data_IF_695060903737
#
_entry.id   IF_695060903737
#
_cell.length_a   1.000
_cell.length_b   1.000
_cell.length_c   1.000
_cell.angle_alpha   90.00
_cell.angle_beta   90.00
_cell.angle_gamma   90.00
#
_symmetry.space_group_name_H-M   'P 1'
#
loop_
_entity.id
_entity.type
_entity.pdbx_description
1 polymer ?
#
# COMPACT_ATOMS: atom_id res chain seq x y z
N UNK A 1 -35.85 14.81 -30.82
CA UNK A 1 -35.82 15.16 -29.40
C UNK A 1 -35.07 13.81 -28.92
N UNK A 2 -33.41 13.20 -29.73
CA UNK A 2 -32.86 12.50 -29.29
C UNK A 2 -31.33 12.99 -28.88
N UNK A 3 -31.19 14.07 -29.17
CA UNK A 3 -29.80 14.79 -29.23
C UNK A 3 -29.60 15.05 -27.26
N UNK A 4 -30.37 15.36 -26.97
CA UNK A 4 -30.30 16.13 -25.43
C UNK A 4 -29.92 15.10 -23.84
N UNK A 5 -30.44 13.82 -24.18
CA UNK A 5 -29.46 12.77 -23.39
C UNK A 5 -28.15 12.11 -23.64
N UNK A 6 -27.79 12.34 -25.17
CA UNK A 6 -26.08 11.48 -24.75
C UNK A 6 -25.32 12.69 -24.59
N UNK A 7 -25.81 13.89 -24.18
CA UNK A 7 -24.49 14.71 -23.56
C UNK A 7 -24.23 14.33 -22.10
N UNK A 8 -25.62 13.83 -21.61
CA UNK A 8 -25.26 13.75 -20.12
C UNK A 8 -24.16 12.15 -19.89
N UNK A 9 -24.33 11.41 -20.60
CA UNK A 9 -23.76 10.12 -20.48
C UNK A 9 -22.06 10.11 -20.82
N UNK A 10 -21.55 11.08 -21.45
CA UNK A 10 -20.94 11.42 -21.77
C UNK A 10 -19.71 12.17 -20.33
N UNK A 11 -20.28 13.00 -20.01
CA UNK A 11 -19.58 13.70 -18.36
C UNK A 11 -19.19 12.42 -17.12
N UNK A 12 -20.40 11.75 -17.07
CA UNK A 12 -19.98 10.58 -15.79
C UNK A 12 -18.94 9.77 -15.99
N UNK A 13 -18.39 9.58 -17.35
CA UNK A 13 -17.39 8.69 -17.66
C UNK A 13 -15.78 8.60 -17.33
N UNK A 14 -15.86 10.46 -17.62
CA UNK A 14 -14.81 11.32 -16.71
C UNK A 14 -14.79 11.20 -15.22
N UNK A 15 -15.50 11.15 -14.73
CA UNK A 15 -15.50 10.99 -13.08
C UNK A 15 -14.62 9.90 -12.52
N UNK A 16 -14.91 8.62 -13.28
CA UNK A 16 -14.45 7.42 -12.20
C UNK A 16 -12.95 7.73 -12.19
N UNK A 17 -12.23 7.90 -11.31
CA UNK A 17 -11.52 7.95 -10.54
C UNK A 17 -10.91 6.63 -10.00
N UNK A 18 -10.02 5.85 -10.16
CA UNK A 18 -9.79 4.79 -9.40
C UNK A 18 -8.88 5.39 -8.31
N UNK A 19 -9.90 5.77 -7.15
CA UNK A 19 -8.97 6.60 -5.90
C UNK A 19 -8.58 5.42 -5.01
N UNK A 20 -7.06 4.86 -5.80
CA UNK A 20 -6.80 3.78 -4.69
C UNK A 20 -6.43 4.34 -3.31
N UNK A 21 -7.25 4.62 -1.74
CA UNK A 21 -6.69 4.83 -0.73
C UNK A 21 -5.36 4.45 0.04
N UNK A 22 -4.27 5.12 0.59
CA UNK A 22 -3.23 4.64 1.16
C UNK A 22 -3.87 4.18 2.18
N UNK A 23 -3.02 2.70 2.53
CA UNK A 23 -3.00 2.03 3.85
C UNK A 23 -2.95 2.68 5.48
N UNK A 24 -4.08 2.81 6.00
CA UNK A 24 -4.18 3.46 7.25
C UNK A 24 -3.20 2.14 8.05
N UNK A 25 -3.17 3.35 9.43
CA UNK A 25 -2.83 2.51 10.14
C UNK A 25 -3.44 0.82 10.79
N UNK A 26 -4.60 1.07 11.07
CA UNK A 26 -5.24 -0.40 11.15
C UNK A 26 -4.88 -1.35 10.77
N UNK A 27 -4.74 -1.17 9.12
CA UNK A 27 -4.83 -2.21 8.13
C UNK A 27 -3.31 -2.42 7.88
N UNK A 28 -2.30 -1.55 7.80
CA UNK A 28 -1.18 -1.74 8.31
C UNK A 28 -0.56 -3.00 9.35
N UNK A 29 -1.40 -2.55 10.44
CA UNK A 29 -1.21 -3.72 11.65
C UNK A 29 -1.78 -4.53 11.30
N UNK A 30 -3.03 -4.93 11.07
CA UNK A 30 -3.69 -6.69 10.57
C UNK A 30 -2.44 -7.23 9.61
N UNK A 31 -2.14 -6.37 8.87
CA UNK A 31 -1.46 -7.08 7.82
C UNK A 31 -0.20 -7.61 8.63
N UNK A 32 0.42 -7.10 9.16
CA UNK A 32 1.81 -7.44 10.09
C UNK A 32 1.96 -8.20 11.16
N UNK A 33 0.41 -8.37 11.65
CA UNK A 33 0.33 -9.26 12.58
C UNK A 33 -0.45 -10.69 11.84
N UNK A 34 -1.04 -10.55 11.53
CA UNK A 34 -1.73 -11.86 10.43
C UNK A 34 -1.14 -12.62 9.79
N UNK A 35 0.59 -11.82 9.08
CA UNK A 35 1.01 -12.45 8.33
C UNK A 35 0.27 -12.61 6.95
N UNK A 36 0.05 -11.55 6.41
CA UNK A 36 -0.93 -11.34 5.27
C UNK A 36 0.15 -11.42 4.17
N UNK A 37 0.24 -12.32 3.16
CA UNK A 37 0.87 -12.58 1.87
C UNK A 37 1.40 -14.08 1.62
N UNK A 38 1.33 -14.08 0.40
CA UNK A 38 2.12 -15.64 -0.04
C UNK A 38 2.62 -16.32 1.22
N UNK A 39 2.66 -17.58 1.08
CA UNK A 39 3.59 -18.48 2.26
C UNK A 39 5.18 -17.74 1.26
N UNK A 40 6.02 -17.56 2.21
CA UNK A 40 7.42 -17.52 2.15
C UNK A 40 8.00 -15.99 1.42
N UNK A 41 6.93 -14.92 1.13
CA UNK A 41 7.01 -13.58 0.82
C UNK A 41 7.86 -12.85 2.19
N UNK A 42 8.09 -13.02 3.10
CA UNK A 42 8.43 -12.44 4.25
C UNK A 42 9.78 -13.38 4.83
N UNK A 43 10.14 -14.49 4.03
CA UNK A 43 11.24 -15.15 4.24
C UNK A 43 12.44 -14.73 4.11
N UNK A 44 12.75 -13.54 3.43
CA UNK A 44 14.10 -12.74 3.56
C UNK A 44 14.51 -13.12 5.27
N UNK A 45 15.24 -13.42 5.13
CA UNK A 45 16.27 -13.61 6.75
C UNK A 45 16.53 -11.66 7.20
N UNK A 46 16.68 -11.12 8.80
CA UNK A 46 16.77 -9.87 9.03
C UNK A 46 17.17 -8.63 8.19
N UNK A 47 16.48 -8.30 8.29
CA UNK A 47 17.34 -6.91 7.53
C UNK A 47 17.43 -5.95 8.15
N UNK A 48 18.78 -4.63 7.85
CA UNK A 48 18.84 -3.64 8.32
C UNK A 48 17.51 -2.71 9.13
N UNK A 49 17.95 -1.72 9.88
CA UNK A 49 17.32 -0.83 10.16
C UNK A 49 17.08 0.20 8.93
N UNK A 50 18.01 0.64 8.15
CA UNK A 50 18.70 1.69 7.19
C UNK A 50 17.29 0.69 5.98
N UNK A 51 17.92 -0.17 5.93
CA UNK A 51 17.31 -0.91 4.67
C UNK A 51 15.50 -0.88 4.36
N UNK A 52 15.08 -1.23 6.09
CA UNK A 52 13.90 -1.06 6.51
C UNK A 52 13.33 0.07 6.32
N UNK A 53 14.21 1.28 6.67
CA UNK A 53 12.96 1.85 6.78
C UNK A 53 13.35 2.95 4.99
N UNK A 54 14.55 2.43 4.47
CA UNK A 54 14.02 2.96 3.30
C UNK A 54 12.71 2.07 2.30
N UNK A 55 12.44 0.84 2.46
CA UNK A 55 11.26 0.52 2.36
C UNK A 55 10.13 0.75 2.47
N UNK A 56 9.82 1.38 3.70
CA UNK A 56 9.01 2.07 4.43
C UNK A 56 8.59 3.45 3.90
N UNK A 57 9.56 3.85 3.27
CA UNK A 57 9.69 5.59 3.23
C UNK A 57 9.45 5.53 1.30
N UNK A 58 9.79 4.56 0.74
CA UNK A 58 9.09 4.28 -0.65
C UNK A 58 7.88 3.99 -0.80
N UNK A 59 7.34 3.25 0.10
CA UNK A 59 5.40 3.13 0.11
C UNK A 59 5.10 4.13 0.57
N UNK A 60 5.39 4.85 1.70
CA UNK A 60 5.00 6.00 1.62
C UNK A 60 4.90 6.93 0.72
N UNK A 61 6.59 7.48 0.30
CA UNK A 61 6.10 8.48 -0.90
C UNK A 61 5.55 7.94 -1.76
N UNK A 62 5.06 6.71 -2.61
CA UNK A 62 4.13 6.15 -3.42
C UNK A 62 2.68 5.93 -3.05
N UNK A 63 2.53 7.18 -1.74
CA UNK A 63 1.11 7.00 -1.17
C UNK A 63 0.09 5.77 -1.13
N UNK A 64 0.91 4.70 -0.85
CA UNK A 64 0.81 3.35 -0.30
C UNK A 64 0.79 3.20 1.06
N UNK A 65 0.95 3.77 1.73
CA UNK A 65 0.80 3.47 3.30
C UNK A 65 0.49 5.42 3.94
N UNK A 66 -0.49 5.50 4.75
CA UNK A 66 -0.30 6.73 5.36
C UNK A 66 0.69 6.64 6.53
N UNK A 67 1.26 8.13 6.54
CA UNK A 67 2.39 8.88 6.92
C UNK A 67 2.38 7.84 8.93
N UNK A 68 1.02 8.22 9.05
CA UNK A 68 1.45 7.37 10.87
C UNK A 68 1.60 6.00 10.87
N UNK A 69 1.18 5.27 9.61
CA UNK A 69 1.42 3.76 9.29
C UNK A 69 3.12 3.43 9.04
N UNK A 70 3.21 4.71 8.53
CA UNK A 70 4.76 4.54 8.51
C UNK A 70 5.80 4.74 9.31
N UNK A 71 5.50 5.56 10.36
CA UNK A 71 6.18 5.81 11.85
C UNK A 71 5.74 4.75 12.51
N UNK A 72 4.71 4.15 12.23
CA UNK A 72 4.94 3.02 13.08
C UNK A 72 5.38 1.59 12.53
N UNK A 73 5.70 1.48 11.44
CA UNK A 73 6.53 0.29 10.68
C UNK A 73 7.89 0.60 11.07
N UNK A 74 8.55 1.81 11.14
CA UNK A 74 9.46 2.20 11.87
C UNK A 74 9.78 2.11 13.39
N UNK A 75 8.73 2.14 13.95
CA UNK A 75 9.18 2.11 15.72
C UNK A 75 9.05 0.45 15.85
N UNK A 76 8.25 -0.24 15.13
CA UNK A 76 7.87 -1.70 15.79
C UNK A 76 8.91 -2.98 14.79
N UNK A 77 9.37 -2.01 13.97
CA UNK A 77 10.10 -3.18 12.60
C UNK A 77 9.62 -3.69 11.55
N UNK A 78 8.14 -3.20 11.35
CA UNK A 78 8.11 -3.76 10.33
C UNK A 78 7.98 -3.06 8.40
N UNK A 79 8.33 -3.65 7.96
CA UNK A 79 8.01 -3.21 6.50
C UNK A 79 7.17 -3.88 5.84
N UNK A 80 6.50 -2.95 4.77
CA UNK A 80 6.01 -3.26 3.26
C UNK A 80 7.11 -4.09 2.30
N UNK A 81 6.57 -5.34 2.23
CA UNK A 81 6.76 -5.94 0.55
C UNK A 81 5.61 -5.27 -0.97
N UNK A 82 6.33 -4.38 -1.54
CA UNK A 82 5.68 -4.09 -2.85
C UNK A 82 6.20 -4.99 -3.79
N UNK A 83 4.45 -5.21 -4.39
CA UNK A 83 4.85 -6.04 -5.47
C UNK A 83 5.58 -4.99 -7.07
N UNK A 84 7.02 -5.89 -7.32
CA UNK A 84 7.00 -5.07 -8.63
C UNK A 84 5.94 -5.13 -9.79
N UNK A 85 5.14 -5.93 -9.73
CA UNK A 85 4.01 -6.41 -11.00
C UNK A 85 2.71 -5.15 -10.92
N UNK A 86 2.58 -5.44 -9.63
CA UNK A 86 1.13 -4.70 -9.59
C UNK A 86 1.23 -3.38 -9.06
N UNK A 87 2.13 -3.01 -8.06
CA UNK A 87 2.87 -1.85 -7.42
C UNK A 87 2.11 -1.59 -6.37
N UNK A 88 1.46 -2.72 -5.53
CA UNK A 88 0.90 -2.81 -4.23
C UNK A 88 1.27 -3.58 -2.99
N UNK A 89 0.93 -3.38 -2.31
CA UNK A 89 1.73 -4.29 -0.46
C UNK A 89 1.01 -5.43 -1.08
N UNK A 90 2.27 -6.49 -0.93
CA UNK A 90 1.49 -7.83 -1.11
C UNK A 90 1.69 -8.40 0.40
N UNK A 91 2.34 -7.81 1.14
CA UNK A 91 2.89 -8.41 2.34
C UNK A 91 3.63 -7.23 3.50
N UNK A 92 3.55 -7.67 4.57
CA UNK A 92 4.33 -6.78 5.95
C UNK A 92 5.40 -7.67 6.73
N UNK A 93 6.44 -7.51 6.48
CA UNK A 93 7.02 -8.44 7.08
C UNK A 93 7.97 -7.73 8.65
N UNK A 94 8.42 -8.40 9.16
CA UNK A 94 8.91 -8.41 10.20
C UNK A 94 10.34 -8.26 10.10
N UNK A 95 11.60 -7.01 9.78
CA UNK A 95 12.54 -6.67 9.89
C UNK A 95 14.22 -7.29 10.56
N UNK A 96 13.38 -7.20 11.87
CA UNK A 96 14.35 -7.33 12.90
C UNK A 96 13.94 -8.20 14.22
#
# INVERSE_FOLDING_TARGET
MIYRTLAFSTLLSLLSFDASAAMGLAQYRAFALEGNGPPGTCYAGPISFQELARRIDDAHNRGLITERAAYWGKAYSFYPLIDPNSGRINAICRGI
#
